data_IF_342132188884
#
_entry.id   IF_342132188884
#
_cell.length_a   1.000
_cell.length_b   1.000
_cell.length_c   1.000
_cell.angle_alpha   90.00
_cell.angle_beta   90.00
_cell.angle_gamma   90.00
#
_symmetry.space_group_name_H-M   'P 1'
#
loop_
_entity.id
_entity.type
_entity.pdbx_description
1 polymer ?
#
# COMPACT_ATOMS: atom_id res chain seq x y z
N UNK A 1 56.47 1.40 11.76
CA UNK A 1 56.09 -0.58 10.97
C UNK A 1 55.15 -0.68 11.76
N UNK A 2 53.88 -1.23 11.73
CA UNK A 2 52.48 -1.48 11.38
C UNK A 2 52.11 -1.67 12.76
N UNK A 3 50.59 -0.69 12.60
CA UNK A 3 49.47 -1.01 12.23
C UNK A 3 48.78 -2.27 12.83
N UNK A 4 47.66 -2.04 14.06
CA UNK A 4 46.44 -2.73 13.57
C UNK A 4 45.19 -2.12 14.79
N UNK A 5 44.57 -1.73 13.67
CA UNK A 5 43.17 -1.19 14.20
C UNK A 5 42.47 -2.62 14.32
N UNK A 6 41.57 -2.27 15.15
CA UNK A 6 40.14 -3.46 15.32
C UNK A 6 39.44 -2.86 16.56
N UNK A 7 38.49 -1.17 16.20
CA UNK A 7 37.29 -0.73 16.63
C UNK A 7 36.70 -0.88 15.71
N UNK A 8 35.50 -1.35 15.88
CA UNK A 8 34.32 -1.02 15.01
C UNK A 8 33.41 -2.37 14.41
N UNK A 9 32.71 -3.20 14.68
CA UNK A 9 32.07 -4.14 14.46
C UNK A 9 30.38 -3.34 14.58
N UNK A 10 30.03 -2.38 13.62
CA UNK A 10 28.78 -1.59 13.89
C UNK A 10 28.60 -1.60 12.28
N UNK A 11 27.38 -2.03 12.10
CA UNK A 11 26.56 -2.58 11.39
C UNK A 11 26.56 -1.39 9.87
N UNK A 12 27.26 -2.17 8.89
CA UNK A 12 26.83 -1.54 7.18
C UNK A 12 25.16 -2.07 7.05
N UNK A 13 24.16 -1.69 7.47
CA UNK A 13 23.20 -1.46 6.91
C UNK A 13 23.39 -0.60 5.67
N UNK A 14 23.90 -1.07 4.28
CA UNK A 14 24.04 -0.79 3.02
C UNK A 14 22.87 -0.42 2.19
N UNK A 15 22.29 1.14 2.56
CA UNK A 15 21.27 1.88 2.06
C UNK A 15 21.80 1.31 0.49
N UNK A 16 21.66 0.35 -0.46
CA UNK A 16 22.26 0.34 -1.54
C UNK A 16 20.64 1.27 -2.14
N UNK A 17 21.33 2.28 -3.07
CA UNK A 17 20.41 3.22 -4.01
C UNK A 17 19.59 2.33 -4.71
N UNK A 18 18.21 2.22 -4.24
CA UNK A 18 17.24 1.57 -4.74
C UNK A 18 17.14 1.94 -5.90
N UNK A 19 17.48 2.35 -7.09
CA UNK A 19 17.63 2.05 -8.70
C UNK A 19 15.69 1.53 -8.70
N UNK A 20 15.13 2.03 -9.23
CA UNK A 20 13.60 1.70 -9.66
C UNK A 20 14.16 0.98 -10.90
N UNK A 21 13.98 -0.32 -10.55
CA UNK A 21 14.10 -0.90 -11.98
C UNK A 21 13.42 -1.83 -12.49
N UNK A 22 12.46 -2.06 -11.42
CA UNK A 22 11.22 -3.14 -11.66
C UNK A 22 10.17 -2.51 -11.76
N UNK A 23 8.83 -2.48 -11.66
CA UNK A 23 7.61 -2.04 -11.22
C UNK A 23 7.62 -2.22 -9.69
N UNK A 24 7.69 -3.80 -9.56
CA UNK A 24 7.70 -3.62 -7.69
C UNK A 24 8.68 -3.20 -7.20
N UNK A 25 9.72 -2.52 -7.34
CA UNK A 25 11.10 -1.92 -6.53
C UNK A 25 10.03 -0.62 -6.20
N UNK A 26 8.87 0.32 -6.75
CA UNK A 26 7.99 1.30 -6.26
C UNK A 26 7.02 0.58 -5.22
N UNK A 27 6.70 -0.75 -4.84
CA UNK A 27 6.00 -0.69 -3.54
C UNK A 27 7.45 -1.44 -3.00
N UNK A 28 8.25 -1.92 -2.99
CA UNK A 28 9.33 -1.83 -1.78
C UNK A 28 9.92 -0.36 -1.24
N UNK A 29 9.70 0.66 -1.81
CA UNK A 29 9.97 1.63 -1.16
C UNK A 29 8.68 2.27 -0.36
N UNK A 30 7.66 1.49 -0.53
CA UNK A 30 6.43 2.06 0.08
C UNK A 30 6.28 1.02 1.45
N UNK A 31 6.91 0.39 1.63
CA UNK A 31 7.20 -0.33 3.09
C UNK A 31 7.34 0.68 4.60
N UNK A 32 6.31 0.70 5.15
CA UNK A 32 5.89 1.81 6.78
C UNK A 32 5.32 2.69 5.69
N UNK A 33 4.89 3.18 4.40
CA UNK A 33 4.31 3.97 4.35
C UNK A 33 2.93 3.61 4.25
N UNK A 34 2.28 5.20 3.81
CA UNK A 34 0.27 5.04 3.49
C UNK A 34 0.04 5.04 2.67
N UNK A 35 -0.26 3.96 1.69
CA UNK A 35 -0.31 3.79 0.13
C UNK A 35 -1.90 3.60 0.24
N UNK A 36 -2.46 4.07 -1.16
CA UNK A 36 -4.10 3.68 -1.77
C UNK A 36 -3.82 2.52 -2.49
N UNK A 37 -5.01 1.95 -2.18
CA UNK A 37 -5.24 0.75 -2.88
C UNK A 37 -6.62 0.88 -4.02
N UNK A 38 -6.92 0.73 -4.81
CA UNK A 38 -7.94 0.74 -5.87
C UNK A 38 -8.04 -1.11 -5.99
N UNK A 39 -9.04 -1.58 -5.65
CA UNK A 39 -9.73 -2.94 -5.30
C UNK A 39 -10.79 -2.85 -6.49
N UNK A 40 -10.68 -4.48 -6.94
CA UNK A 40 -12.31 -4.91 -7.66
C UNK A 40 -13.85 -4.57 -6.76
N UNK A 41 -14.84 -4.10 -7.82
CA UNK A 41 -15.98 -4.25 -7.28
C UNK A 41 -16.16 -2.59 -6.32
N UNK A 42 -15.35 -1.63 -6.98
CA UNK A 42 -15.81 -0.11 -6.34
C UNK A 42 -15.31 0.00 -5.14
N UNK A 43 -13.78 -0.79 -4.14
CA UNK A 43 -13.63 -0.56 -3.26
C UNK A 43 -12.29 -0.34 -3.22
N UNK A 44 -11.98 0.46 -2.10
CA UNK A 44 -10.83 1.37 -1.97
C UNK A 44 -10.39 1.26 -0.81
N UNK A 45 -9.10 1.19 -0.59
CA UNK A 45 -8.01 0.96 0.83
C UNK A 45 -7.19 1.80 0.87
N UNK A 46 -6.87 2.25 2.13
CA UNK A 46 -5.94 3.03 2.27
C UNK A 46 -5.53 2.80 4.31
N UNK A 47 -4.06 2.04 4.14
CA UNK A 47 -3.60 2.05 5.42
C UNK A 47 -2.15 1.93 5.01
N UNK A 48 -1.16 1.40 6.19
CA UNK A 48 0.37 1.30 5.99
C UNK A 48 0.47 -0.18 5.47
N UNK A 49 1.19 -0.15 4.70
CA UNK A 49 2.08 -1.14 3.75
C UNK A 49 3.04 -1.65 4.96
N UNK A 50 2.78 -3.26 5.49
CA UNK A 50 3.80 -3.85 6.11
C UNK A 50 4.54 -4.35 5.44
N UNK A 51 3.93 -5.98 4.82
CA UNK A 51 4.18 -6.76 3.74
C UNK A 51 3.87 -6.77 2.25
N UNK A 52 4.31 -7.36 1.30
CA UNK A 52 3.88 -7.69 -0.32
C UNK A 52 4.53 -9.01 -0.41
N UNK A 53 4.01 -9.31 -1.70
CA UNK A 53 4.81 -10.58 -2.36
C UNK A 53 4.76 -10.36 -4.05
N UNK A 54 5.40 -11.21 -4.75
CA UNK A 54 5.38 -11.21 -6.34
C UNK A 54 3.97 -10.90 -6.90
N UNK A 55 2.61 -11.27 -5.70
CA UNK A 55 1.41 -11.85 -6.91
C UNK A 55 0.38 -10.47 -5.93
N UNK A 56 1.17 -9.62 -5.09
CA UNK A 56 0.52 -8.15 -4.83
C UNK A 56 -0.07 -8.83 -3.66
N UNK A 57 -0.35 -9.96 -2.68
CA UNK A 57 -0.66 -9.79 -1.94
C UNK A 57 -0.27 -9.61 -0.57
N UNK A 58 -1.24 -8.57 0.15
CA UNK A 58 -0.20 -7.39 1.12
C UNK A 58 -1.09 -7.46 2.47
N UNK A 59 -0.06 -7.18 3.21
CA UNK A 59 -0.33 -6.74 4.83
C UNK A 59 -0.69 -5.56 5.28
N UNK A 60 -1.63 -4.84 5.56
CA UNK A 60 -2.27 -3.54 5.66
C UNK A 60 -2.38 -3.23 7.67
N UNK A 61 -1.56 -2.71 7.52
CA UNK A 61 -2.11 -1.63 9.03
C UNK A 61 -3.18 -0.50 9.02
N UNK A 62 -4.01 -0.46 10.02
CA UNK A 62 -4.59 0.83 10.32
C UNK A 62 -5.25 1.59 9.08
N UNK A 63 -6.03 0.26 8.23
CA UNK A 63 -7.08 0.37 7.35
C UNK A 63 -8.08 1.00 6.91
N UNK A 64 -8.14 2.09 6.41
CA UNK A 64 -9.74 2.55 5.90
C UNK A 64 -10.40 1.83 4.38
N UNK A 65 -11.17 1.51 4.97
CA UNK A 65 -12.09 0.85 3.79
C UNK A 65 -13.01 1.66 3.24
N UNK A 66 -13.28 2.28 2.08
CA UNK A 66 -14.11 2.52 1.56
C UNK A 66 -14.83 1.78 0.27
N UNK A 67 -16.21 1.63 0.55
CA UNK A 67 -17.06 0.67 -0.38
C UNK A 67 -18.15 1.70 -1.28
N UNK A 68 -18.49 2.19 -2.84
CA UNK A 68 -19.30 2.63 -3.50
C UNK A 68 -20.67 1.78 -4.05
N UNK A 69 -21.66 2.07 -3.64
CA UNK A 69 -22.46 1.44 -4.06
C UNK A 69 -23.68 2.30 -5.20
N UNK A 70 -23.54 1.67 -6.17
CA UNK A 70 -24.62 2.49 -7.10
C UNK A 70 -25.98 2.18 -6.50
N UNK A 71 -26.63 2.94 -6.22
CA UNK A 71 -28.30 2.57 -6.40
C UNK A 71 -28.93 3.18 -6.87
N UNK A 72 -29.94 2.73 -8.33
CA UNK A 72 -30.38 3.56 -8.89
C UNK A 72 -32.20 3.77 -7.96
N UNK A 73 -32.50 5.04 -8.27
CA UNK A 73 -34.02 5.15 -7.55
C UNK A 73 -35.34 4.69 -8.59
N UNK A 74 -35.78 3.66 -8.43
CA UNK A 74 -37.05 3.33 -9.15
C UNK A 74 -37.72 4.19 -9.75
N UNK A 75 -38.25 5.52 -8.89
CA UNK A 75 -39.30 6.52 -10.00
C UNK A 75 -38.28 7.27 -10.31
N UNK A 76 -37.34 7.93 -10.23
CA UNK A 76 -36.38 8.86 -10.74
C UNK A 76 -35.59 8.43 -11.61
N UNK A 77 -34.79 7.16 -12.02
CA UNK A 77 -33.84 6.69 -12.42
C UNK A 77 -32.50 7.21 -12.41
N UNK A 78 -32.38 7.97 -11.35
CA UNK A 78 -31.47 8.99 -10.76
C UNK A 78 -29.89 8.05 -10.02
N UNK A 79 -28.95 7.93 -10.95
CA UNK A 79 -27.87 6.99 -9.96
C UNK A 79 -27.33 7.92 -8.73
N UNK A 80 -27.76 7.13 -7.47
CA UNK A 80 -27.66 7.61 -6.13
C UNK A 80 -26.20 6.91 -5.56
N UNK A 81 -24.82 7.51 -5.42
CA UNK A 81 -23.37 7.11 -4.95
C UNK A 81 -23.65 6.91 -3.24
N UNK A 82 -23.72 5.47 -2.63
CA UNK A 82 -23.51 5.78 -1.29
C UNK A 82 -22.14 5.19 -1.16
N UNK A 83 -21.61 6.05 -0.08
CA UNK A 83 -19.80 5.38 0.58
C UNK A 83 -20.07 4.63 1.79
N UNK A 84 -19.90 3.84 1.91
CA UNK A 84 -19.52 2.78 3.38
C UNK A 84 -18.09 3.04 3.61
N UNK A 85 -18.04 3.11 5.00
CA UNK A 85 -16.46 3.30 5.31
C UNK A 85 -16.52 2.29 6.64
N UNK A 86 -15.25 1.40 6.32
CA UNK A 86 -14.38 0.58 7.58
C UNK A 86 -13.05 0.21 8.08
N UNK A 87 -13.04 0.80 9.33
CA UNK A 87 -11.76 1.14 9.75
C UNK A 87 -11.54 -0.39 10.68
N UNK A 88 -9.78 -0.97 9.78
CA UNK A 88 -9.45 -2.35 10.02
C UNK A 88 -8.25 -1.97 10.53
N UNK A 89 -7.94 -2.35 11.81
CA UNK A 89 -6.79 -2.27 12.86
C UNK A 89 -5.31 -3.53 11.53
N UNK A 90 -5.60 -4.23 11.21
CA UNK A 90 -4.35 -5.26 10.39
C UNK A 90 -5.95 -5.96 9.16
N UNK A 91 -5.32 -5.94 7.96
CA UNK A 91 -5.99 -7.07 6.86
C UNK A 91 -4.78 -7.35 6.16
N UNK A 92 -5.20 -8.59 5.61
CA UNK A 92 -4.58 -9.30 4.40
C UNK A 92 -5.55 -9.06 3.12
N UNK A 93 -4.43 -8.62 2.27
CA UNK A 93 -5.31 -8.33 1.08
C UNK A 93 -4.79 -9.40 -0.24
N UNK A 94 -5.41 -10.12 -0.85
CA UNK A 94 -5.24 -11.17 -2.08
C UNK A 94 -4.78 -10.39 -3.12
N UNK A 95 -3.56 -10.55 -3.70
CA UNK A 95 -3.43 -9.57 -4.83
C UNK A 95 -4.10 -9.63 -6.13
N UNK A 96 -5.13 -10.74 -6.48
CA UNK A 96 -6.11 -11.17 -7.13
C UNK A 96 -7.07 -9.86 -8.18
N UNK A 97 -7.19 -9.03 -6.44
CA UNK A 97 -8.53 -8.18 -6.27
C UNK A 97 -7.96 -6.76 -6.64
N UNK A 98 -6.51 -6.98 -6.88
CA UNK A 98 -5.84 -5.14 -6.76
C UNK A 98 -5.93 -4.53 -8.61
N UNK A 99 -5.96 -3.52 -8.47
CA UNK A 99 -6.24 -2.93 -9.88
C UNK A 99 -5.16 -1.69 -9.92
N UNK A 100 -5.21 -0.77 -8.94
CA UNK A 100 -3.41 -0.36 -8.74
C UNK A 100 -3.49 -0.16 -7.39
N UNK A 101 -2.19 0.19 -6.99
CA UNK A 101 -1.38 1.28 -6.02
C UNK A 101 -1.14 2.12 -6.43
N UNK A 102 -1.23 3.13 -5.38
CA UNK A 102 -0.18 4.88 -5.37
C UNK A 102 0.15 4.63 -4.38
N UNK A 103 1.46 5.45 -4.27
CA UNK A 103 2.12 5.51 -3.04
C UNK A 103 1.72 7.01 -2.02
N UNK A 104 2.27 7.14 -1.08
CA UNK A 104 1.79 8.34 -0.32
C UNK A 104 1.71 9.57 -1.38
N UNK A 105 0.94 10.52 -1.45
CA UNK A 105 0.85 11.89 -1.76
C UNK A 105 1.59 12.62 -1.01
N UNK A 106 3.08 12.85 -1.01
CA UNK A 106 3.82 13.82 -0.66
C UNK A 106 3.22 14.90 -1.19
N UNK A 107 2.07 15.58 0.00
CA UNK A 107 2.03 16.90 -0.57
C UNK A 107 2.85 17.89 -0.90
N UNK A 108 3.28 18.57 -1.85
CA UNK A 108 3.70 19.77 -2.45
C UNK A 108 3.33 20.46 -1.53
#
# INVERSE_FOLDING_TARGET
MAATAALEAAGDHQLAEITVEEPLDLVRLCIDEKIYVKMRNDRELTGVLYAYDQHLNMILGGVVEVITVTEIDPETYEEIYKETKREIPMLFVRGDGVILISPPTRGS
#
